data_IF_522513538023
#
_entry.id   IF_522513538023
#
_cell.length_a   1.000
_cell.length_b   1.000
_cell.length_c   1.000
_cell.angle_alpha   90.00
_cell.angle_beta   90.00
_cell.angle_gamma   90.00
#
_symmetry.space_group_name_H-M   'P 1'
#
loop_
_entity.id
_entity.type
_entity.pdbx_description
1 polymer ?
#
# COMPACT_ATOMS: atom_id res chain seq x y z
N UNK A 1 37.01 -7.47 -3.83
CA UNK A 1 35.77 -6.72 -4.41
C UNK A 1 34.82 -6.91 -3.85
N UNK A 2 33.80 -6.00 -3.11
CA UNK A 2 32.76 -6.03 -2.43
C UNK A 2 31.60 -6.88 -3.39
N UNK A 3 30.55 -7.12 -2.26
CA UNK A 3 29.56 -8.44 -2.79
C UNK A 3 28.44 -7.71 -1.89
N UNK A 4 27.02 -7.50 -2.97
CA UNK A 4 26.00 -6.83 -2.04
C UNK A 4 25.13 -7.97 -1.43
N UNK A 5 24.81 -7.78 -0.27
CA UNK A 5 23.81 -9.21 0.49
C UNK A 5 22.59 -8.30 -0.04
N UNK A 6 21.67 -9.27 -0.61
CA UNK A 6 20.09 -9.19 -0.53
C UNK A 6 19.60 -8.45 1.08
N UNK A 7 18.97 -7.17 0.83
CA UNK A 7 17.99 -7.09 1.89
C UNK A 7 16.66 -7.92 2.92
N UNK A 8 16.34 -8.03 3.80
CA UNK A 8 15.26 -8.68 4.50
C UNK A 8 14.64 -7.61 5.24
N UNK A 9 13.34 -8.32 5.62
CA UNK A 9 12.62 -7.57 6.21
C UNK A 9 11.18 -8.97 6.66
N UNK A 10 10.54 -8.48 8.00
CA UNK A 10 9.57 -9.03 8.38
C UNK A 10 8.41 -8.23 8.59
N UNK A 11 7.16 -8.65 8.21
CA UNK A 11 5.52 -7.82 8.63
C UNK A 11 5.28 -8.43 10.01
N UNK A 12 4.52 -7.15 10.53
CA UNK A 12 3.42 -7.26 11.55
C UNK A 12 2.15 -8.69 11.08
N UNK A 13 1.89 -8.45 9.75
CA UNK A 13 0.66 -8.98 9.51
C UNK A 13 0.55 -9.23 7.82
N UNK A 14 0.21 -10.08 7.22
CA UNK A 14 0.12 -10.55 5.50
C UNK A 14 -1.23 -9.91 5.45
N UNK A 15 -2.07 -9.81 6.03
CA UNK A 15 -3.83 -9.37 6.36
C UNK A 15 -3.83 -7.67 6.81
N UNK A 16 -4.53 -6.89 6.07
CA UNK A 16 -4.70 -5.97 6.54
C UNK A 16 -6.06 -5.32 6.28
N UNK A 17 -6.63 -4.71 7.50
CA UNK A 17 -7.98 -4.86 6.99
C UNK A 17 -8.00 -2.75 7.37
N UNK A 18 -9.29 -2.69 6.14
CA UNK A 18 -8.94 -0.61 6.05
C UNK A 18 -10.38 -0.69 6.31
N UNK A 19 -11.45 0.11 6.98
CA UNK A 19 -12.76 0.44 6.38
C UNK A 19 -12.59 1.47 4.59
N UNK A 20 -13.68 0.73 4.23
CA UNK A 20 -13.91 2.14 2.89
C UNK A 20 -14.32 3.71 3.69
N UNK A 21 -14.19 4.29 2.79
CA UNK A 21 -14.09 5.45 3.19
C UNK A 21 -13.12 6.07 4.97
N UNK A 22 -11.81 5.27 5.08
CA UNK A 22 -11.10 5.84 6.17
C UNK A 22 -10.25 7.08 5.69
N UNK A 23 -10.35 7.33 3.98
CA UNK A 23 -9.18 8.32 3.91
C UNK A 23 -7.80 7.66 4.19
N UNK A 24 -7.33 8.00 4.75
CA UNK A 24 -5.93 6.95 5.03
C UNK A 24 -5.34 6.82 6.45
N UNK A 25 -5.47 5.60 5.96
CA UNK A 25 -4.62 4.53 7.34
C UNK A 25 -2.89 4.43 7.53
N UNK A 26 -2.46 4.75 8.55
CA UNK A 26 -1.23 4.41 8.69
C UNK A 26 -1.55 2.96 10.05
N UNK A 27 -0.12 2.35 9.21
CA UNK A 27 0.22 1.41 9.96
C UNK A 27 1.71 0.98 10.92
N UNK A 28 2.01 1.88 11.60
CA UNK A 28 3.51 2.31 11.99
C UNK A 28 4.05 0.98 12.48
N UNK A 29 5.25 1.14 12.10
CA UNK A 29 5.81 -0.59 12.28
C UNK A 29 5.64 -1.64 12.06
N UNK A 30 4.97 -1.08 10.48
CA UNK A 30 4.42 -2.19 9.82
C UNK A 30 5.46 -3.85 9.38
N UNK A 31 6.36 -2.95 8.73
CA UNK A 31 7.44 -3.32 8.06
C UNK A 31 8.81 -3.40 8.50
N UNK A 32 9.54 -4.64 9.48
CA UNK A 32 10.35 -4.08 10.00
C UNK A 32 11.41 -4.66 9.21
N UNK A 33 12.35 -3.72 8.76
CA UNK A 33 13.76 -4.29 7.81
C UNK A 33 14.76 -5.00 9.00
N UNK A 34 14.99 -6.08 8.28
CA UNK A 34 15.84 -6.78 9.21
C UNK A 34 17.16 -6.68 8.19
N UNK A 35 17.82 -5.58 8.14
CA UNK A 35 18.68 -5.56 7.63
C UNK A 35 19.87 -6.59 7.82
N UNK A 36 20.21 -7.42 6.54
CA UNK A 36 20.95 -8.32 5.60
C UNK A 36 21.15 -9.67 6.90
N UNK A 37 20.12 -10.41 5.93
CA UNK A 37 19.87 -12.17 6.38
C UNK A 37 20.96 -12.97 7.17
N UNK A 38 22.33 -12.55 6.55
CA UNK A 38 23.12 -13.50 6.31
C UNK A 38 24.61 -12.38 7.32
N UNK A 39 25.35 -13.02 8.53
CA UNK A 39 26.29 -13.28 9.28
C UNK A 39 27.00 -11.52 8.50
N UNK A 40 26.18 -10.27 9.37
CA UNK A 40 26.78 -9.47 9.53
C UNK A 40 27.67 -8.95 8.38
N UNK A 41 26.76 -8.34 7.33
CA UNK A 41 27.09 -8.00 6.04
C UNK A 41 28.66 -7.22 6.07
N UNK A 42 29.62 -6.76 5.39
CA UNK A 42 30.61 -6.23 5.34
C UNK A 42 29.96 -4.06 6.11
N UNK A 43 30.73 -3.48 7.08
CA UNK A 43 29.82 -2.53 7.50
C UNK A 43 29.93 -1.51 6.72
N UNK A 44 29.79 -1.51 5.08
CA UNK A 44 29.56 -0.96 3.81
C UNK A 44 28.02 -1.29 3.23
N UNK A 45 27.71 -1.88 4.10
CA UNK A 45 26.22 -1.84 3.89
C UNK A 45 25.02 -1.60 4.73
N UNK A 46 25.78 -0.50 5.37
CA UNK A 46 24.69 0.19 6.79
C UNK A 46 24.11 1.01 6.38
N UNK A 47 24.98 1.77 5.11
CA UNK A 47 24.95 2.80 4.61
C UNK A 47 23.66 2.66 3.43
N UNK A 48 23.38 1.64 2.90
CA UNK A 48 22.36 1.18 1.86
C UNK A 48 20.85 1.71 2.30
N UNK A 49 20.55 2.41 0.86
CA UNK A 49 19.01 2.60 1.17
C UNK A 49 17.80 1.86 0.58
N UNK A 50 16.66 1.80 1.72
CA UNK A 50 15.93 0.82 1.97
C UNK A 50 14.85 1.37 1.03
N UNK A 51 14.09 0.66 -0.05
CA UNK A 51 12.46 1.17 -0.46
C UNK A 51 11.91 -0.59 -0.46
N UNK A 52 10.87 0.16 -0.36
CA UNK A 52 9.56 -0.95 -0.79
C UNK A 52 8.55 -1.26 -1.95
N UNK A 53 9.29 -2.36 -2.60
CA UNK A 53 8.28 -1.93 -4.16
C UNK A 53 7.13 -3.43 -3.92
N UNK A 54 5.99 -3.02 -4.72
CA UNK A 54 4.53 -3.56 -4.63
C UNK A 54 4.61 -3.64 -6.11
N UNK A 55 4.30 -5.32 -5.74
CA UNK A 55 4.13 -6.20 -7.68
C UNK A 55 2.23 -6.58 -6.95
N UNK A 56 1.61 -6.11 -8.29
CA UNK A 56 0.42 -6.51 -8.43
C UNK A 56 0.20 -8.64 -8.01
N UNK A 57 -0.30 -8.96 -7.38
CA UNK A 57 -0.49 -10.49 -7.73
C UNK A 57 -1.94 -10.07 -9.39
N UNK A 58 -1.53 -11.58 -9.62
CA UNK A 58 -2.35 -11.71 -10.79
C UNK A 58 -3.72 -11.75 -10.67
N UNK A 59 -4.42 -11.50 -11.44
CA UNK A 59 -5.75 -11.40 -11.12
C UNK A 59 -6.23 -9.90 -10.50
N UNK A 60 -5.56 -9.25 -9.81
CA UNK A 60 -6.02 -8.03 -8.85
C UNK A 60 -6.16 -7.19 -9.92
N UNK A 61 -7.32 -6.01 -9.83
CA UNK A 61 -7.22 -4.50 -10.19
C UNK A 61 -7.27 -3.42 -8.70
N UNK A 62 -6.04 -3.30 -8.73
CA UNK A 62 -5.75 -2.21 -7.34
C UNK A 62 -6.19 -0.49 -7.83
N UNK A 63 -5.93 -0.58 -8.96
CA UNK A 63 -6.74 0.94 -9.18
C UNK A 63 -8.31 1.07 -9.61
N UNK A 64 -9.26 -0.10 -8.60
CA UNK A 64 -10.27 0.17 -8.57
C UNK A 64 -10.29 0.03 -7.15
N UNK A 65 -9.59 0.01 -6.41
CA UNK A 65 -9.86 0.01 -5.00
C UNK A 65 -9.26 1.11 -3.85
N UNK A 66 -7.79 1.88 -5.18
CA UNK A 66 -7.26 2.50 -3.65
C UNK A 66 -7.50 4.05 -4.37
N UNK A 67 -7.30 5.21 -3.89
CA UNK A 67 -7.29 6.50 -4.15
C UNK A 67 -5.81 6.61 -4.39
N UNK A 68 -4.99 6.26 -3.45
CA UNK A 68 -3.26 6.34 -4.24
C UNK A 68 -2.78 5.01 -3.68
N UNK A 69 -1.92 4.57 -4.62
CA UNK A 69 -1.39 3.60 -4.35
C UNK A 69 -0.79 2.75 -2.99
N UNK A 70 -1.11 2.02 -2.01
CA UNK A 70 -0.49 1.58 -1.08
C UNK A 70 0.89 1.60 -1.00
N UNK A 71 1.64 2.20 0.16
CA UNK A 71 3.12 2.46 -0.03
C UNK A 71 4.21 2.12 1.56
N UNK A 72 5.14 1.57 1.61
CA UNK A 72 5.61 1.21 2.80
C UNK A 72 6.85 2.46 2.55
N UNK A 73 7.01 2.95 3.82
CA UNK A 73 8.11 4.03 3.41
C UNK A 73 9.21 3.32 4.38
N UNK A 74 10.54 3.63 4.07
CA UNK A 74 11.61 3.75 4.71
C UNK A 74 11.95 2.67 6.51
N UNK A 75 10.75 3.94 6.78
CA UNK A 75 11.16 3.44 8.52
C UNK A 75 10.14 2.31 9.04
N UNK A 76 9.64 1.44 7.79
CA UNK A 76 8.39 0.19 7.92
C UNK A 76 6.74 1.22 8.09
N UNK A 77 6.68 2.04 8.12
CA UNK A 77 5.22 2.67 8.04
C UNK A 77 4.22 2.29 6.23
N UNK A 78 3.55 1.18 6.62
CA UNK A 78 2.26 1.34 5.81
C UNK A 78 1.45 2.34 5.88
N UNK A 79 0.98 3.19 4.36
CA UNK A 79 -0.25 3.72 4.52
C UNK A 79 -0.92 2.95 3.35
N UNK A 80 -2.07 3.20 3.77
CA UNK A 80 -3.16 2.51 2.81
C UNK A 80 -4.10 4.19 2.90
N UNK A 81 -4.69 4.31 1.00
CA UNK A 81 -6.04 5.00 1.18
C UNK A 81 -6.71 4.16 0.12
N UNK A 82 -7.88 3.90 0.98
CA UNK A 82 -9.51 3.21 -0.18
C UNK A 82 -9.75 4.54 -0.98
N UNK A 83 -10.19 3.98 -2.29
CA UNK A 83 -10.90 4.95 -2.97
C UNK A 83 -12.35 4.86 -2.41
N UNK A 84 -13.05 6.52 -2.21
CA UNK A 84 -14.47 6.27 -1.70
C UNK A 84 -15.66 5.82 -2.67
N UNK A 85 -16.13 4.75 -1.35
CA UNK A 85 -17.11 4.23 -2.01
C UNK A 85 -16.85 2.72 -2.59
N UNK A 86 -16.03 2.25 -2.60
CA UNK A 86 -15.11 1.52 -2.91
C UNK A 86 -14.39 0.38 -1.68
N UNK A 87 -15.32 -1.13 -2.25
CA UNK A 87 -14.59 -2.07 -1.01
C UNK A 87 -13.81 -3.44 -1.77
N UNK A 88 -13.65 -4.28 -1.44
CA UNK A 88 -13.15 -5.42 -1.57
C UNK A 88 -12.00 -5.81 -1.19
N UNK A 89 -10.89 -6.72 -1.85
CA UNK A 89 -9.60 -7.04 -1.71
C UNK A 89 -8.88 -7.28 -2.56
N UNK A 90 -7.82 -6.64 -2.61
CA UNK A 90 -6.46 -6.65 -3.39
C UNK A 90 -5.11 -7.44 -2.67
N UNK A 91 -4.30 -8.38 -3.11
CA UNK A 91 -3.23 -9.23 -3.22
C UNK A 91 -1.99 -8.24 -3.85
N UNK A 92 -0.98 -8.24 -2.74
CA UNK A 92 0.05 -7.84 -3.77
C UNK A 92 1.27 -8.85 -2.98
N UNK A 93 2.51 -8.56 -3.69
CA UNK A 93 3.91 -9.32 -3.82
C UNK A 93 4.69 -7.94 -3.13
N UNK A 94 4.86 -7.83 -2.72
CA UNK A 94 6.06 -6.49 -1.18
C UNK A 94 7.67 -7.15 -1.76
N UNK A 95 8.64 -6.65 -2.02
CA UNK A 95 9.86 -6.37 -1.66
C UNK A 95 10.38 -5.75 -1.36
N UNK A 96 11.47 -5.56 -0.10
CA UNK A 96 12.48 -4.84 -0.12
C UNK A 96 13.88 -4.86 -1.22
N UNK A 97 14.31 -3.53 -1.63
CA UNK A 97 15.00 -3.10 -2.32
C UNK A 97 16.27 -2.15 -1.79
N UNK A 98 17.53 -2.82 -1.79
CA UNK A 98 18.65 -1.74 -2.06
C UNK A 98 19.18 -0.85 -2.69
N UNK A 99 20.05 -0.77 -2.57
CA UNK A 99 21.36 0.33 -3.69
C UNK A 99 22.68 -0.12 -3.76
N UNK A 100 23.13 -1.65 -3.25
CA UNK A 100 24.42 -1.66 -3.11
C UNK A 100 24.40 -2.31 -4.59
N UNK A 101 23.92 -2.63 -5.13
CA UNK A 101 24.25 -2.95 -6.88
C UNK A 101 24.18 -4.71 -7.21
N UNK A 102 24.09 -5.38 -8.32
CA UNK A 102 23.90 -7.03 -8.36
C UNK A 102 25.26 -6.94 -9.30
N UNK A 103 26.53 -6.23 -9.47
CA UNK A 103 27.83 -6.57 -9.74
C UNK A 103 28.33 -7.69 -8.93
N UNK A 104 29.65 -8.32 -9.01
CA UNK A 104 29.93 -10.01 -8.58
C UNK A 104 29.02 -10.64 -7.98
N UNK A 105 27.66 -10.92 -8.31
CA UNK A 105 26.76 -11.56 -7.48
C UNK A 105 26.06 -11.18 -6.42
N UNK A 106 26.13 -9.68 -6.41
CA UNK A 106 25.47 -9.19 -5.80
C UNK A 106 23.62 -9.25 -5.82
N UNK A 107 23.02 -8.45 -5.25
CA UNK A 107 21.06 -8.47 -5.03
C UNK A 107 20.87 -7.77 -4.45
N UNK A 108 19.93 -7.05 -5.21
CA UNK A 108 19.56 -6.12 -4.20
C UNK A 108 18.05 -6.31 -3.92
N UNK A 109 17.62 -7.21 -4.14
CA UNK A 109 15.78 -7.40 -3.55
C UNK A 109 16.02 -8.64 -2.62
N UNK A 110 14.93 -8.56 -1.85
CA UNK A 110 14.53 -9.49 -0.56
C UNK A 110 13.85 -10.32 -1.85
N UNK A 111 13.62 -11.39 -1.24
CA UNK A 111 12.59 -12.76 -1.50
C UNK A 111 10.97 -11.85 -1.55
N UNK A 112 9.93 -12.24 -2.23
CA UNK A 112 8.53 -11.80 -2.24
C UNK A 112 7.80 -12.32 -0.76
N UNK A 113 7.34 -11.29 -0.21
CA UNK A 113 6.23 -11.47 0.91
C UNK A 113 4.89 -11.05 0.20
N UNK A 114 3.47 -12.14 0.89
CA UNK A 114 2.54 -12.06 0.65
C UNK A 114 1.83 -11.13 1.47
N UNK A 115 0.75 -9.46 0.71
CA UNK A 115 0.10 -9.03 1.61
C UNK A 115 -1.19 -9.02 0.96
N UNK A 116 -2.42 -8.99 1.43
CA UNK A 116 -3.50 -8.85 1.35
C UNK A 116 -3.78 -7.33 2.05
N UNK A 117 -4.46 -7.09 1.30
CA UNK A 117 -5.62 -5.42 1.70
C UNK A 117 -6.76 -5.63 1.78
N UNK A 118 -7.83 -6.10 2.45
CA UNK A 118 -9.21 -5.90 2.42
C UNK A 118 -9.42 -4.72 3.47
N UNK A 119 -10.38 -3.72 2.22
CA UNK A 119 -11.47 -2.78 2.41
C UNK A 119 -12.82 -3.19 2.60
N UNK A 120 -12.99 -3.07 3.63
CA UNK A 120 -14.51 -3.31 4.49
C UNK A 120 -15.36 -2.67 3.63
N UNK A 121 -16.43 -2.87 3.77
CA UNK A 121 -17.92 -2.27 3.53
C UNK A 121 -18.51 -1.41 4.65
N UNK A 122 -18.87 -0.38 4.45
CA UNK A 122 -19.39 0.56 5.51
C UNK A 122 -20.86 1.25 4.74
N UNK A 123 -21.49 0.68 5.65
CA UNK A 123 -22.72 1.62 5.66
C UNK A 123 -22.88 3.09 5.40
N UNK A 124 -23.50 3.72 4.51
CA UNK A 124 -23.51 4.99 4.56
C UNK A 124 -24.76 5.61 4.49
N UNK A 125 -25.03 6.63 5.66
CA UNK A 125 -26.77 7.54 5.76
C UNK A 125 -27.00 7.65 4.20
N UNK A 126 -28.55 7.82 3.73
CA UNK A 126 -28.95 7.97 2.77
C UNK A 126 -28.65 9.59 2.77
N UNK A 127 -28.67 10.41 1.87
CA UNK A 127 -28.76 11.60 1.70
C UNK A 127 -29.43 12.18 0.51
N UNK A 128 -30.31 13.51 0.54
CA UNK A 128 -31.17 13.72 0.18
C UNK A 128 -31.05 15.23 -0.97
N UNK A 129 -30.88 15.53 -2.12
CA UNK A 129 -30.54 17.21 -2.16
C UNK A 129 -31.42 17.76 -3.10
N UNK A 130 -32.45 18.42 -2.98
CA UNK A 130 -33.09 19.56 -3.60
C UNK A 130 -32.69 19.86 -4.68
N UNK A 131 -33.05 20.06 -6.00
CA UNK A 131 -33.09 20.42 -6.68
C UNK A 131 -33.43 22.13 -6.81
N UNK A 132 -33.10 23.31 -7.01
CA UNK A 132 -33.57 24.39 -6.42
C UNK A 132 -35.33 24.64 -7.06
N UNK A 133 -36.03 24.70 -6.98
CA UNK A 133 -37.82 24.45 -7.06
C UNK A 133 -38.19 25.34 -8.76
N UNK A 134 -38.42 24.03 -9.27
CA UNK A 134 -39.19 24.97 -10.59
C UNK A 134 -40.91 25.79 -10.28
N UNK A 135 -40.31 26.62 -10.24
CA UNK A 135 -41.08 27.67 -10.34
C UNK A 135 -42.30 27.10 -11.27
N UNK A 136 -43.55 26.42 -10.87
CA UNK A 136 -44.45 26.55 -11.32
C UNK A 136 -45.24 27.78 -11.88
N UNK A 137 -45.16 28.36 -12.78
CA UNK A 137 -45.90 29.38 -12.64
C UNK A 137 -47.45 29.23 -13.35
N UNK A 138 -48.55 29.04 -12.22
CA UNK A 138 -49.16 28.95 -12.22
C UNK A 138 -50.46 30.48 -12.44
N UNK A 139 -50.39 30.72 -13.95
CA UNK A 139 -51.88 31.37 -14.27
C UNK A 139 -51.54 31.45 -15.89
N UNK A 140 -53.27 30.08 -15.96
CA UNK A 140 -53.65 30.50 -17.07
C UNK A 140 -54.88 30.60 -16.12
N UNK A 141 -55.31 31.61 -16.34
CA UNK A 141 -56.55 32.36 -15.34
C UNK A 141 -57.29 32.48 -16.46
N UNK A 142 -58.94 32.03 -16.07
CA UNK A 142 -60.41 32.11 -16.75
C UNK A 142 -60.35 31.28 -18.34
#
# INVERSE_FOLDING_TARGET
THVNQAPSFGTQSQDVEVPQNSGGTEFAGFATPNKWASMKGPPNEDVQALEFVFEYAEGSDPALLFADAPVIFSNGTLVVRPALDRFGATRFLVRARDNGGTANGGSDESPAVNLTINVSFVNQKPTFSMKPEARVLQNAGN
#
